data_IF_356359164559
#
_entry.id   IF_356359164559
#
_cell.length_a   1.000
_cell.length_b   1.000
_cell.length_c   1.000
_cell.angle_alpha   90.00
_cell.angle_beta   90.00
_cell.angle_gamma   90.00
#
_symmetry.space_group_name_H-M   'P 1'
#
loop_
_entity.id
_entity.type
_entity.pdbx_description
1 polymer ?
#
# COMPACT_ATOMS: atom_id res chain seq x y z
N UNK A 1 14.00 -29.62 51.92
CA UNK A 1 14.66 -28.20 51.07
C UNK A 1 13.99 -28.18 49.34
N UNK A 2 13.10 -27.17 49.35
CA UNK A 2 12.08 -26.62 48.54
C UNK A 2 12.76 -26.49 47.23
N UNK A 3 12.37 -27.53 46.11
CA UNK A 3 12.70 -27.11 44.46
C UNK A 3 12.13 -26.07 44.00
N UNK A 4 12.93 -25.00 44.01
CA UNK A 4 12.66 -23.68 43.09
C UNK A 4 12.50 -23.80 42.00
N UNK A 5 11.76 -23.16 41.56
CA UNK A 5 10.76 -23.19 40.15
C UNK A 5 11.51 -22.02 39.42
N UNK A 6 12.06 -22.34 38.52
CA UNK A 6 12.70 -21.00 37.92
C UNK A 6 11.58 -20.63 36.51
N UNK A 7 11.09 -19.61 37.29
CA UNK A 7 9.90 -19.03 35.91
C UNK A 7 11.13 -18.27 35.14
N UNK A 8 11.16 -18.71 34.03
CA UNK A 8 11.88 -17.76 32.71
C UNK A 8 10.87 -16.71 32.58
N UNK A 9 11.22 -16.04 32.32
CA UNK A 9 10.70 -14.17 31.95
C UNK A 9 10.71 -14.36 30.55
N UNK A 10 9.99 -15.25 29.62
CA UNK A 10 9.98 -14.60 28.19
C UNK A 10 9.75 -12.62 28.07
N UNK A 11 10.68 -11.84 28.06
CA UNK A 11 10.70 -10.40 27.51
C UNK A 11 10.30 -10.79 26.03
N UNK A 12 8.92 -10.90 25.73
CA UNK A 12 8.48 -10.57 24.44
C UNK A 12 9.27 -9.19 23.73
N UNK A 13 9.85 -9.01 22.98
CA UNK A 13 10.71 -8.02 22.62
C UNK A 13 9.73 -7.37 21.51
N UNK A 14 8.73 -5.88 21.72
CA UNK A 14 8.34 -4.77 21.52
C UNK A 14 8.71 -5.19 19.76
N UNK A 15 8.01 -6.08 18.52
CA UNK A 15 8.35 -5.68 17.53
C UNK A 15 7.87 -4.54 17.29
N UNK A 16 8.53 -3.18 16.44
CA UNK A 16 8.62 -2.27 16.24
C UNK A 16 7.19 -2.32 15.05
N UNK A 17 5.91 -2.04 15.25
CA UNK A 17 5.27 -2.09 13.61
C UNK A 17 5.95 -1.10 12.88
N UNK A 18 6.42 -2.01 11.79
CA UNK A 18 6.89 -1.39 10.24
C UNK A 18 5.85 -0.55 9.52
N UNK A 19 4.83 -0.94 9.70
CA UNK A 19 3.31 -0.89 9.08
C UNK A 19 2.38 -0.13 9.94
N UNK A 20 1.01 0.73 9.66
CA UNK A 20 0.31 1.03 10.80
C UNK A 20 -0.24 -0.05 10.94
N UNK A 21 -1.34 -0.23 11.80
CA UNK A 21 -2.33 -1.23 12.05
C UNK A 21 -3.26 -1.24 11.05
N UNK A 22 -4.06 -2.16 10.22
CA UNK A 22 -4.98 -2.57 9.55
C UNK A 22 -6.13 -1.98 10.00
N UNK A 23 -7.16 -1.50 9.68
CA UNK A 23 -8.35 -1.28 10.03
C UNK A 23 -8.90 -0.06 9.60
N UNK A 24 -10.44 0.01 9.40
CA UNK A 24 -11.09 1.27 9.12
C UNK A 24 -10.46 2.76 8.75
N UNK A 25 -10.26 3.19 8.00
CA UNK A 25 -9.28 4.69 7.54
C UNK A 25 -7.80 4.27 7.27
N UNK A 26 -7.28 3.04 7.23
CA UNK A 26 -5.97 2.99 7.21
C UNK A 26 -5.43 3.53 6.14
N UNK A 27 -6.16 3.04 4.79
CA UNK A 27 -6.02 3.83 3.53
C UNK A 27 -5.82 5.01 3.22
N UNK A 28 -6.74 6.13 3.97
CA UNK A 28 -6.98 6.92 3.90
C UNK A 28 -5.69 7.81 4.24
N UNK A 29 -5.14 7.83 5.67
CA UNK A 29 -3.79 7.79 6.27
C UNK A 29 -2.76 7.81 5.50
N UNK A 30 -2.58 6.67 4.94
CA UNK A 30 -1.69 5.98 3.78
C UNK A 30 -1.79 7.09 2.66
N UNK A 31 -2.75 7.44 1.93
CA UNK A 31 -2.87 7.87 0.48
C UNK A 31 -2.73 9.24 1.05
N UNK A 32 -2.96 10.22 2.27
CA UNK A 32 -2.81 11.58 2.46
C UNK A 32 -1.25 11.91 3.09
N UNK A 33 -1.06 11.25 3.77
CA UNK A 33 0.01 11.32 4.58
C UNK A 33 1.39 10.95 3.79
N UNK A 34 1.38 9.76 3.37
CA UNK A 34 2.94 9.62 2.59
C UNK A 34 2.90 10.40 0.81
N UNK A 35 2.16 11.12 0.78
CA UNK A 35 3.01 12.20 -0.47
C UNK A 35 3.95 13.05 0.03
N UNK A 36 3.99 13.34 1.22
CA UNK A 36 5.09 14.21 1.55
C UNK A 36 5.95 14.05 2.42
N UNK A 37 5.75 12.90 3.33
CA UNK A 37 6.77 11.78 4.18
C UNK A 37 6.83 10.62 4.49
N UNK A 38 7.83 9.86 4.88
CA UNK A 38 7.02 8.20 5.45
C UNK A 38 5.99 8.81 6.76
N UNK A 39 5.63 7.58 7.05
CA UNK A 39 4.56 7.13 8.07
C UNK A 39 5.41 6.81 9.49
N UNK A 40 6.80 6.96 9.60
CA UNK A 40 7.18 7.47 11.17
C UNK A 40 7.05 7.45 12.19
N UNK A 41 6.99 9.15 11.84
CA UNK A 41 6.14 9.77 13.01
C UNK A 41 4.95 9.29 13.62
N UNK A 42 3.66 8.79 12.92
CA UNK A 42 2.63 8.44 13.13
C UNK A 42 3.35 6.79 14.41
N UNK A 43 4.22 6.30 13.56
CA UNK A 43 4.27 4.80 14.12
C UNK A 43 5.12 5.45 16.08
N UNK A 44 5.52 6.46 15.97
CA UNK A 44 6.37 6.92 17.02
C UNK A 44 5.81 7.67 17.83
N UNK A 45 4.64 7.84 17.44
CA UNK A 45 3.78 9.03 18.68
C UNK A 45 2.45 8.15 18.90
N UNK A 46 2.66 6.24 19.02
CA UNK A 46 1.31 6.25 19.67
C UNK A 46 0.89 5.92 20.54
N UNK A 47 -0.13 6.19 21.38
CA UNK A 47 -0.44 6.56 22.26
C UNK A 47 -0.77 7.63 22.89
N UNK A 48 -0.51 8.68 21.95
CA UNK A 48 -1.00 9.85 21.96
C UNK A 48 -2.81 10.40 21.86
N UNK A 49 -3.19 11.23 22.90
CA UNK A 49 -4.88 11.55 22.87
C UNK A 49 -5.79 11.93 21.64
N UNK A 50 -6.68 11.69 21.35
CA UNK A 50 -7.75 12.11 20.48
C UNK A 50 -7.39 13.52 19.80
N UNK A 51 -6.96 14.56 20.85
CA UNK A 51 -6.92 15.67 21.15
C UNK A 51 -5.36 16.30 20.34
N UNK A 52 -4.44 15.56 20.53
CA UNK A 52 -3.09 15.77 19.98
C UNK A 52 -3.13 15.49 18.48
N UNK A 53 -4.37 13.93 18.30
CA UNK A 53 -3.93 13.57 16.85
C UNK A 53 -4.56 14.82 15.92
N UNK A 54 -5.46 15.49 16.67
CA UNK A 54 -5.93 16.50 15.87
C UNK A 54 -5.22 17.53 15.69
N UNK A 55 -4.40 17.95 16.68
CA UNK A 55 -3.58 19.14 16.53
C UNK A 55 -2.84 18.56 15.35
N UNK A 56 -1.62 17.48 15.49
CA UNK A 56 -1.38 17.43 14.58
C UNK A 56 -1.38 16.99 13.16
N UNK A 57 -2.78 16.51 12.63
CA UNK A 57 -3.41 16.35 11.47
C UNK A 57 -3.73 18.16 10.77
N UNK A 58 -4.22 18.98 11.71
CA UNK A 58 -4.34 20.11 11.52
C UNK A 58 -3.24 20.76 10.95
N UNK A 59 -2.24 20.84 11.86
CA UNK A 59 -0.52 21.28 11.59
C UNK A 59 -0.21 20.53 9.74
N UNK A 60 -0.39 19.58 9.65
CA UNK A 60 -0.08 19.05 8.06
C UNK A 60 -0.96 19.84 6.68
N UNK A 61 -2.47 20.09 7.48
CA UNK A 61 -3.34 20.95 6.52
C UNK A 61 -3.19 22.09 6.25
N UNK A 62 -2.65 22.19 7.37
CA UNK A 62 -1.71 24.22 7.37
C UNK A 62 -0.29 24.14 6.60
N UNK A 63 0.32 23.22 6.54
CA UNK A 63 1.22 22.68 5.77
C UNK A 63 1.32 22.23 4.38
N UNK A 64 -0.28 22.66 4.11
CA UNK A 64 -0.48 21.88 2.91
C UNK A 64 -1.01 20.69 2.42
N UNK A 65 -1.36 19.63 2.94
CA UNK A 65 -1.64 18.32 2.82
C UNK A 65 -3.18 18.37 2.41
N UNK A 66 -3.57 18.05 1.37
CA UNK A 66 -4.51 17.62 0.24
C UNK A 66 -5.64 16.81 1.35
N UNK A 67 -6.45 17.57 2.66
CA UNK A 67 -7.36 16.68 2.82
C UNK A 67 -8.43 17.16 3.28
N UNK A 68 -10.06 16.85 3.04
CA UNK A 68 -10.84 18.05 3.75
C UNK A 68 -11.43 17.75 5.03
N UNK A 69 -12.26 18.21 5.14
CA UNK A 69 -13.27 17.86 6.39
C UNK A 69 -13.55 16.54 6.67
N UNK A 70 -14.26 15.51 5.69
CA UNK A 70 -14.62 14.87 6.01
C UNK A 70 -13.24 13.28 6.42
N UNK A 71 -12.45 13.58 5.13
CA UNK A 71 -11.48 12.61 5.41
C UNK A 71 -10.55 13.13 6.42
N UNK A 72 -10.32 14.27 6.91
CA UNK A 72 -9.66 14.94 8.77
C UNK A 72 -10.22 14.06 9.51
N UNK A 73 -11.76 13.77 10.12
CA UNK A 73 -12.76 13.67 10.94
C UNK A 73 -12.42 11.79 10.55
N UNK A 74 -12.14 11.14 9.35
CA UNK A 74 -12.11 9.53 9.21
C UNK A 74 -10.25 9.20 9.37
N UNK A 75 -9.78 10.63 9.39
CA UNK A 75 -7.95 10.45 9.88
C UNK A 75 -7.90 9.97 11.29
N UNK A 76 -8.18 11.15 12.06
CA UNK A 76 -8.24 11.59 13.51
C UNK A 76 -8.78 10.47 13.96
N UNK A 77 -9.64 9.67 13.82
CA UNK A 77 -11.07 8.89 14.09
C UNK A 77 -9.98 6.93 13.91
N UNK A 78 -9.47 6.77 12.77
CA UNK A 78 -8.49 5.97 12.75
C UNK A 78 -7.18 6.20 14.10
N UNK A 79 -6.35 7.31 13.79
CA UNK A 79 -5.60 7.64 14.44
C UNK A 79 -5.48 7.10 16.31
N UNK A 80 -6.71 7.73 16.39
CA UNK A 80 -6.65 7.48 18.02
C UNK A 80 -7.41 6.45 18.11
N UNK A 81 -8.33 5.44 17.18
CA UNK A 81 -8.36 3.87 17.56
C UNK A 81 -7.46 3.22 17.54
N UNK A 82 -6.51 3.18 16.48
CA UNK A 82 -5.38 2.32 16.21
C UNK A 82 -4.05 2.33 17.38
N UNK A 83 -3.95 4.04 16.84
CA UNK A 83 -2.66 4.63 17.36
C UNK A 83 -2.88 5.44 18.71
N UNK A 84 -3.93 5.11 19.36
CA UNK A 84 -4.32 5.66 20.61
C UNK A 84 -3.40 5.09 21.82
N UNK A 85 -4.26 5.95 23.19
CA UNK A 85 -4.02 5.07 24.54
C UNK A 85 -4.08 3.84 24.47
N UNK A 86 -5.13 3.13 23.93
CA UNK A 86 -5.64 2.01 24.34
C UNK A 86 -5.81 1.65 23.06
N UNK A 87 -5.60 0.70 21.96
CA UNK A 87 -5.74 0.02 20.69
C UNK A 87 -6.55 -1.13 20.78
N UNK A 88 -7.51 -1.25 19.87
CA UNK A 88 -7.19 -3.05 19.74
C UNK A 88 -6.58 -4.12 19.71
N UNK A 89 -6.43 -5.36 20.24
CA UNK A 89 -5.71 -7.17 19.76
C UNK A 89 -5.32 -6.36 17.64
N UNK A 90 -4.02 -6.58 17.38
CA UNK A 90 -3.51 -6.48 16.40
C UNK A 90 -4.15 -7.35 15.28
N UNK A 91 -4.82 -8.53 15.87
CA UNK A 91 -6.01 -9.85 15.09
C UNK A 91 -7.38 -8.83 14.86
N UNK A 92 -7.87 -8.09 15.71
CA UNK A 92 -9.30 -7.61 15.97
C UNK A 92 -8.68 -6.44 14.94
N UNK A 93 -8.06 -5.81 14.51
CA UNK A 93 -7.32 -4.68 13.50
C UNK A 93 -7.59 -5.18 11.98
N UNK A 94 -6.90 -6.39 11.64
CA UNK A 94 -6.59 -6.91 10.90
C UNK A 94 -8.10 -7.29 10.04
N UNK A 95 -8.75 -8.20 10.63
CA UNK A 95 -10.33 -8.11 10.74
C UNK A 95 -11.26 -7.21 9.70
N UNK A 96 -11.27 -6.15 9.43
CA UNK A 96 -12.52 -5.70 7.99
C UNK A 96 -12.11 -6.73 6.82
N UNK A 97 -13.49 -6.74 6.67
CA UNK A 97 -13.84 -7.49 5.39
C UNK A 97 -14.41 -6.60 4.54
N UNK A 98 -13.02 -7.04 2.94
CA UNK A 98 -13.39 -6.18 2.19
C UNK A 98 -14.23 -6.24 1.33
N UNK A 99 -15.03 -4.75 1.60
CA UNK A 99 -16.42 -5.09 0.72
C UNK A 99 -16.70 -5.24 -1.39
N UNK A 100 -17.50 -6.07 -1.18
CA UNK A 100 -17.76 -6.69 -2.55
C UNK A 100 -18.23 -5.14 -3.09
N UNK A 101 -17.42 -4.96 -4.21
CA UNK A 101 -17.66 -3.70 -5.44
C UNK A 101 -17.04 -2.64 -4.89
N UNK A 102 -15.46 -2.66 -4.30
CA UNK A 102 -14.58 -1.68 -4.99
C UNK A 102 -14.42 -1.14 -6.25
N UNK A 103 -14.63 -0.05 -6.02
CA UNK A 103 -14.59 0.95 -7.45
C UNK A 103 -13.06 1.17 -7.77
N UNK A 104 -12.24 0.35 -9.15
CA UNK A 104 -10.96 0.23 -9.04
C UNK A 104 -10.21 1.98 -9.58
N UNK A 105 -11.43 2.03 -10.19
CA UNK A 105 -10.80 3.84 -10.20
C UNK A 105 -10.58 4.49 -9.42
N UNK A 106 -11.62 4.76 -8.79
CA UNK A 106 -11.00 5.58 -7.28
C UNK A 106 -10.27 4.96 -6.18
N UNK A 107 -10.25 3.75 -6.57
CA UNK A 107 -8.79 3.03 -5.93
C UNK A 107 -7.65 3.50 -6.24
N UNK A 108 -7.41 3.45 -7.84
CA UNK A 108 -6.60 4.08 -8.79
C UNK A 108 -6.32 5.94 -8.44
N UNK A 109 -7.31 6.74 -8.15
CA UNK A 109 -6.89 8.09 -7.88
C UNK A 109 -6.66 8.08 -6.47
N UNK A 110 -7.05 7.56 -5.21
CA UNK A 110 -6.73 7.60 -3.95
C UNK A 110 -5.21 7.17 -4.00
N UNK A 111 -4.68 6.09 -4.49
CA UNK A 111 -3.94 5.32 -4.14
C UNK A 111 -2.26 5.45 -5.12
N UNK A 112 -2.59 5.54 -6.21
CA UNK A 112 -1.41 5.98 -7.69
C UNK A 112 -1.54 7.07 -8.41
N UNK A 113 -2.18 7.95 -8.40
CA UNK A 113 -2.68 9.28 -8.87
C UNK A 113 -1.98 10.17 -8.59
N UNK A 114 -1.67 10.22 -7.33
CA UNK A 114 -0.20 11.42 -6.86
C UNK A 114 1.38 11.14 -7.68
N UNK A 115 1.43 10.17 -7.88
CA UNK A 115 2.87 9.73 -8.20
C UNK A 115 3.07 9.36 -9.98
N UNK A 116 1.80 8.31 -10.13
CA UNK A 116 1.28 7.90 -11.91
C UNK A 116 0.98 8.70 -12.18
N UNK A 117 0.11 9.95 -12.14
CA UNK A 117 -0.80 11.16 -12.58
C UNK A 117 -2.14 10.40 -13.04
N UNK A 118 -3.04 11.32 -13.57
CA UNK A 118 -4.34 10.52 -13.59
C UNK A 118 -4.74 9.75 -14.37
N UNK A 119 -4.18 9.53 -15.74
CA UNK A 119 -3.69 8.97 -16.83
C UNK A 119 -2.95 8.29 -16.66
N UNK A 120 -1.95 7.54 -15.58
CA UNK A 120 -1.31 6.39 -16.14
C UNK A 120 -0.61 6.86 -16.58
N UNK A 121 -0.08 8.41 -16.94
CA UNK A 121 1.58 8.63 -17.82
C UNK A 121 2.71 8.93 -17.26
N UNK A 122 2.20 8.61 -15.88
CA UNK A 122 3.59 9.13 -14.85
C UNK A 122 4.14 10.65 -14.88
N UNK A 123 5.68 10.60 -14.83
CA UNK A 123 6.57 11.87 -14.52
C UNK A 123 7.54 11.45 -15.31
N UNK A 124 8.41 11.70 -16.21
CA UNK A 124 9.35 11.43 -16.73
C UNK A 124 10.79 11.96 -16.06
N UNK A 125 11.42 10.62 -15.68
CA UNK A 125 12.86 10.93 -14.96
C UNK A 125 12.48 10.39 -13.55
N UNK A 126 10.86 10.81 -13.05
CA UNK A 126 10.74 10.46 -11.70
C UNK A 126 9.63 9.10 -11.69
N UNK A 127 8.28 9.06 -12.14
CA UNK A 127 7.64 7.97 -11.78
C UNK A 127 7.31 7.60 -13.53
N UNK A 128 7.68 6.11 -13.63
CA UNK A 128 7.32 5.70 -14.52
C UNK A 128 5.54 5.63 -15.22
N UNK A 129 6.11 5.84 -16.59
CA UNK A 129 4.26 5.38 -16.81
C UNK A 129 3.61 3.90 -16.58
N UNK A 130 2.50 3.94 -16.54
CA UNK A 130 1.68 2.54 -16.55
C UNK A 130 0.57 2.42 -17.55
N UNK A 131 -0.03 3.83 -18.51
CA UNK A 131 0.08 3.77 -19.85
C UNK A 131 0.75 3.43 -20.84
N UNK A 132 0.50 1.64 -21.71
CA UNK A 132 0.81 1.50 -22.75
C UNK A 132 2.39 0.58 -21.94
N UNK A 133 2.62 0.37 -21.23
CA UNK A 133 3.49 -0.29 -20.57
C UNK A 133 3.41 -1.94 -20.58
N UNK A 134 4.09 -2.12 -21.78
CA UNK A 134 4.23 -4.00 -22.23
C UNK A 134 4.50 -4.97 -20.95
N UNK A 135 5.18 -4.23 -20.20
CA UNK A 135 6.05 -5.58 -19.11
C UNK A 135 4.37 -5.99 -17.82
N UNK A 136 3.61 -5.11 -18.25
CA UNK A 136 2.44 -5.04 -16.83
C UNK A 136 1.52 -6.10 -17.40
N UNK A 137 1.44 -6.03 -18.91
CA UNK A 137 0.47 -7.25 -19.31
C UNK A 137 1.16 -8.80 -19.72
N UNK A 138 2.33 -8.42 -19.24
CA UNK A 138 3.13 -9.85 -19.35
C UNK A 138 2.82 -10.94 -18.62
N UNK A 139 2.33 -10.68 -17.45
CA UNK A 139 2.07 -11.63 -16.83
C UNK A 139 1.22 -10.78 -15.44
N UNK A 140 -0.29 -10.76 -15.36
CA UNK A 140 -1.64 -9.86 -14.93
C UNK A 140 -0.94 -9.65 -13.30
N UNK A 141 -0.44 -11.20 -12.88
CA UNK A 141 0.19 -10.57 -11.35
C UNK A 141 1.30 -9.72 -11.02
N UNK A 142 1.79 -9.32 -12.29
CA UNK A 142 3.12 -8.49 -11.91
C UNK A 142 2.74 -7.28 -11.27
N UNK A 143 1.94 -6.48 -11.47
CA UNK A 143 1.28 -5.78 -10.78
C UNK A 143 0.56 -5.57 -9.50
N UNK A 144 -0.20 -6.73 -9.46
CA UNK A 144 -0.43 -7.03 -7.99
C UNK A 144 0.85 -6.96 -7.10
N UNK A 145 1.97 -7.94 -7.66
CA UNK A 145 2.85 -8.02 -6.71
C UNK A 145 3.91 -6.75 -5.80
N UNK A 146 3.93 -5.43 -7.06
CA UNK A 146 4.26 -4.65 -7.30
C UNK A 146 3.57 -3.82 -6.56
N UNK A 147 2.55 -3.61 -6.24
CA UNK A 147 1.69 -2.96 -5.28
C UNK A 147 1.65 -3.62 -3.94
N UNK A 148 1.87 -5.21 -3.77
CA UNK A 148 1.92 -5.62 -2.18
C UNK A 148 2.96 -5.43 -1.63
N UNK A 149 4.40 -5.26 -2.74
CA UNK A 149 5.72 -5.37 -2.13
C UNK A 149 6.43 -4.58 -2.39
N UNK A 150 5.93 -3.74 -3.38
CA UNK A 150 6.73 -2.26 -4.39
C UNK A 150 7.73 -2.95 -4.55
N UNK A 151 8.73 -1.97 -5.14
CA UNK A 151 9.49 -2.39 -6.64
C UNK A 151 10.70 -1.08 -6.24
N UNK A 152 11.71 -1.47 -6.42
CA UNK A 152 13.13 -0.77 -6.36
C UNK A 152 14.35 -0.51 -6.94
N UNK A 153 15.21 0.15 -7.40
CA UNK A 153 15.90 0.20 -8.37
C UNK A 153 15.77 0.43 -9.77
N UNK A 154 16.81 0.13 -10.62
CA UNK A 154 17.27 0.64 -12.18
C UNK A 154 16.07 0.55 -13.02
N UNK A 155 15.02 0.70 -13.74
CA UNK A 155 14.34 0.34 -14.49
C UNK A 155 13.86 0.76 -15.95
N UNK A 156 13.38 0.31 -17.04
CA UNK A 156 13.40 1.00 -18.16
C UNK A 156 11.90 1.04 -18.32
N UNK A 157 11.24 2.00 -18.68
CA UNK A 157 9.78 1.58 -19.26
C UNK A 157 10.00 2.41 -21.01
N UNK A 158 9.45 2.02 -21.77
CA UNK A 158 9.35 2.44 -23.24
C UNK A 158 10.65 3.32 -23.48
N UNK A 159 11.49 3.30 -23.16
CA UNK A 159 13.22 3.53 -23.70
C UNK A 159 13.66 4.90 -22.59
N UNK A 160 12.90 4.99 -21.61
CA UNK A 160 13.08 5.63 -20.40
C UNK A 160 13.29 5.38 -19.08
N UNK A 161 14.51 5.83 -18.54
CA UNK A 161 15.11 5.17 -17.13
C UNK A 161 14.59 5.60 -15.92
N UNK A 162 14.06 4.71 -15.18
CA UNK A 162 13.98 5.23 -13.73
C UNK A 162 14.70 4.71 -12.86
N UNK A 163 14.92 5.19 -11.82
CA UNK A 163 15.55 4.85 -10.85
C UNK A 163 15.66 5.36 -9.17
N UNK A 164 14.18 5.08 -8.73
CA UNK A 164 13.46 4.71 -7.40
C UNK A 164 12.82 3.92 -6.80
N UNK A 165 12.16 4.08 -5.89
CA UNK A 165 11.54 3.32 -4.93
C UNK A 165 9.88 3.56 -5.04
N UNK A 166 8.83 2.50 -5.50
CA UNK A 166 7.59 2.22 -5.05
C UNK A 166 7.43 1.83 -3.87
N UNK A 167 7.04 2.07 -2.98
CA UNK A 167 6.65 1.48 -1.18
C UNK A 167 5.80 0.67 -1.25
N UNK A 168 6.12 -0.67 -0.68
CA UNK A 168 4.80 -1.31 -0.32
C UNK A 168 2.96 -0.76 -0.28
N UNK A 169 2.26 -1.48 -0.95
CA UNK A 169 0.51 -0.65 -0.23
C UNK A 169 -0.11 -1.82 0.14
N UNK A 170 0.78 -2.75 0.98
CA UNK A 170 0.59 -4.18 1.68
C UNK A 170 -0.62 -3.94 3.03
N UNK A 171 -1.02 -2.51 2.81
CA UNK A 171 -2.59 -1.79 3.58
C UNK A 171 -3.43 -2.37 3.15
N UNK A 172 -3.27 -2.12 1.86
CA UNK A 172 -4.76 -2.31 0.84
C UNK A 172 -5.24 -3.67 1.18
N UNK A 173 -6.71 -3.73 1.20
CA UNK A 173 -7.08 -5.35 1.16
C UNK A 173 -7.30 -5.99 -0.34
N UNK A 174 -7.76 -7.16 -0.18
CA UNK A 174 -7.07 -8.07 -1.58
C UNK A 174 -8.06 -7.40 -2.68
N UNK A 175 -9.55 -7.59 -2.15
CA UNK A 175 -10.19 -6.20 -3.09
C UNK A 175 -10.19 -5.46 -4.07
N UNK A 176 -9.16 -4.51 -3.44
CA UNK A 176 -9.07 -3.27 -3.84
C UNK A 176 -7.83 -3.24 -4.65
N UNK A 177 -6.65 -4.18 -4.02
CA UNK A 177 -5.34 -4.35 -4.98
C UNK A 177 -6.08 -4.85 -6.03
N UNK A 178 -6.99 -6.13 -6.40
CA UNK A 178 -7.27 -6.54 -7.35
C UNK A 178 -8.25 -5.73 -8.66
N UNK A 179 -9.19 -4.92 -7.93
CA UNK A 179 -10.02 -3.68 -8.74
C UNK A 179 -9.33 -2.69 -8.99
N UNK A 180 -7.85 -2.33 -8.71
CA UNK A 180 -7.30 -0.91 -8.99
C UNK A 180 -5.83 -1.75 -10.07
N UNK A 181 -5.78 -3.32 -9.66
CA UNK A 181 -4.72 -3.36 -10.91
C UNK A 181 -5.80 -3.92 -12.00
N UNK A 182 -7.52 -4.48 -12.24
CA UNK A 182 -7.49 -4.59 -13.20
C UNK A 182 -8.12 -2.93 -13.97
N UNK A 183 -8.57 -1.89 -13.17
CA UNK A 183 -8.64 -1.25 -13.90
C UNK A 183 -7.43 -0.56 -14.84
N UNK A 184 -6.16 -0.54 -13.76
CA UNK A 184 -5.27 0.11 -15.05
C UNK A 184 -4.49 -0.81 -16.14
N UNK A 185 -4.75 -2.03 -15.86
CA UNK A 185 -4.47 -2.64 -16.81
C UNK A 185 -5.75 -2.56 -17.76
N UNK A 186 -6.77 -2.70 -17.97
CA UNK A 186 -8.36 -2.36 -18.58
C UNK A 186 -8.27 -0.94 -19.63
N UNK A 187 -8.21 -0.02 -18.55
CA UNK A 187 -8.40 1.41 -19.01
C UNK A 187 -6.91 2.06 -19.62
N UNK A 188 -5.78 1.62 -19.29
CA UNK A 188 -4.30 1.96 -19.25
C UNK A 188 -3.75 1.30 -20.59
N UNK A 189 -4.01 0.12 -20.38
CA UNK A 189 -3.20 -0.90 -21.31
C UNK A 189 -4.22 -1.62 -22.48
N UNK A 190 -5.40 -1.16 -22.42
CA UNK A 190 -6.80 -2.14 -23.49
C UNK A 190 -5.89 -3.30 -24.27
N UNK A 191 -5.18 -2.06 -25.37
CA UNK A 191 -4.85 -2.31 -26.63
C UNK A 191 -3.18 -3.76 -26.31
N UNK A 192 -2.93 -4.13 -25.73
CA UNK A 192 -1.92 -4.58 -25.25
C UNK A 192 -2.30 -5.93 -24.13
N UNK A 193 -3.23 -5.90 -23.77
CA UNK A 193 -3.81 -7.31 -22.65
C UNK A 193 -4.15 -8.17 -23.97
N UNK A 194 -3.71 -9.24 -23.42
CA UNK A 194 -3.87 -10.84 -23.92
C UNK A 194 -5.38 -10.84 -24.42
N UNK A 195 -5.54 -11.68 -25.67
CA UNK A 195 -7.04 -12.21 -25.75
C UNK A 195 -7.65 -12.84 -24.80
N UNK A 196 -7.33 -13.91 -24.07
CA UNK A 196 -8.14 -14.55 -22.97
C UNK A 196 -7.13 -13.83 -21.40
N UNK A 197 -7.23 -12.99 -21.42
CA UNK A 197 -6.87 -11.79 -20.20
C UNK A 197 -8.17 -12.19 -19.10
N UNK A 198 -7.62 -12.41 -17.95
CA UNK A 198 -8.38 -13.14 -17.32
C UNK A 198 -8.18 -11.98 -16.01
N UNK A 199 -9.15 -10.99 -15.39
CA UNK A 199 -9.16 -10.40 -14.46
C UNK A 199 -9.13 -10.93 -13.13
N UNK A 200 -7.80 -10.16 -12.22
CA UNK A 200 -7.49 -11.06 -11.14
C UNK A 200 -8.63 -10.76 -10.03
N UNK A 201 -8.71 -11.45 -9.09
CA UNK A 201 -10.06 -11.47 -7.83
C UNK A 201 -8.97 -11.61 -6.82
N UNK A 202 -9.62 -11.23 -5.82
CA UNK A 202 -9.43 -11.02 -4.13
C UNK A 202 -9.04 -12.31 -4.07
N UNK A 203 -8.93 -13.45 -4.61
CA UNK A 203 -8.33 -14.62 -4.24
C UNK A 203 -7.24 -15.03 -4.32
N UNK A 204 -6.89 -14.45 -5.60
CA UNK A 204 -5.72 -14.63 -6.22
C UNK A 204 -4.71 -13.87 -5.76
N UNK A 205 -4.88 -12.48 -5.36
CA UNK A 205 -4.24 -11.48 -4.65
C UNK A 205 -3.97 -12.33 -3.09
N UNK A 206 -4.71 -12.68 -2.35
CA UNK A 206 -4.51 -12.87 -0.88
C UNK A 206 -3.11 -14.57 -1.12
N UNK A 207 -3.77 -15.15 -2.10
CA UNK A 207 -2.04 -16.05 -2.61
C UNK A 207 -1.42 -15.46 -2.80
N UNK A 208 -1.36 -14.46 -3.42
CA UNK A 208 -0.06 -13.69 -3.82
C UNK A 208 0.88 -13.29 -2.74
N UNK A 209 -0.01 -12.36 -1.27
CA UNK A 209 0.21 -11.91 -0.15
C UNK A 209 1.14 -12.69 0.45
N UNK A 210 0.97 -13.88 0.46
CA UNK A 210 1.33 -15.18 1.10
C UNK A 210 2.86 -15.57 0.78
N UNK A 211 3.33 -14.85 -0.35
CA UNK A 211 4.79 -14.86 -0.99
C UNK A 211 5.58 -14.18 -0.26
N UNK A 212 4.93 -13.22 1.01
CA UNK A 212 6.01 -12.13 1.31
C UNK A 212 7.24 -11.79 0.81
N UNK A 213 7.44 -11.04 -0.76
CA UNK A 213 8.84 -10.85 -1.65
C UNK A 213 9.24 -9.64 -0.56
N UNK A 214 10.33 -9.33 -0.70
CA UNK A 214 10.99 -7.86 -0.61
C UNK A 214 11.15 -7.46 -2.32
N UNK A 215 11.23 -6.26 -1.97
CA UNK A 215 11.43 -5.31 -3.63
C UNK A 215 12.21 -5.84 -4.78
N UNK A 216 13.06 -6.18 -4.00
CA UNK A 216 14.17 -6.70 -5.05
C UNK A 216 14.06 -8.26 -5.58
N UNK A 217 12.94 -9.13 -4.66
CA UNK A 217 12.34 -10.13 -5.48
C UNK A 217 11.59 -10.07 -6.57
N UNK A 218 10.56 -8.84 -6.62
CA UNK A 218 9.62 -8.29 -6.99
C UNK A 218 10.14 -7.76 -8.35
N UNK A 219 11.76 -7.31 -8.18
CA UNK A 219 12.54 -6.61 -9.49
C UNK A 219 13.22 -7.86 -10.17
N UNK A 220 13.65 -9.20 -9.62
CA UNK A 220 14.72 -10.02 -10.07
C UNK A 220 12.78 -11.28 -11.24
N UNK A 221 11.69 -10.95 -10.42
CA UNK A 221 10.36 -11.19 -11.29
C UNK A 221 10.40 -10.24 -12.34
N UNK A 222 10.23 -9.23 -12.28
CA UNK A 222 10.17 -8.23 -13.67
C UNK A 222 11.06 -8.80 -14.45
N UNK A 223 12.27 -8.68 -14.03
CA UNK A 223 13.62 -9.24 -15.39
C UNK A 223 13.57 -10.05 -16.10
N UNK A 224 12.67 -11.61 -15.27
CA UNK A 224 12.58 -12.46 -16.01
C UNK A 224 11.37 -12.61 -17.14
N UNK A 225 10.31 -11.53 -16.48
CA UNK A 225 9.24 -11.36 -17.89
C UNK A 225 9.52 -10.58 -18.99
N UNK A 226 11.09 -9.70 -18.76
CA UNK A 226 11.55 -9.53 -19.90
C UNK A 226 12.45 -10.15 -20.84
N UNK A 227 13.19 -11.46 -19.84
CA UNK A 227 13.31 -11.97 -20.64
C UNK A 227 12.99 -13.41 -21.11
N UNK A 228 11.35 -13.18 -21.04
CA UNK A 228 10.83 -14.20 -21.44
C UNK A 228 10.32 -15.78 -20.71
N UNK A 229 10.78 -15.53 -19.49
CA UNK A 229 10.93 -16.62 -18.41
C UNK A 229 9.95 -16.74 -17.82
#
# INVERSE_FOLDING_TARGET
MKKGILIALLLAGLAVAEELPKGPGVDLVYAKCQICHDLTYPLQNAGLSEADWEGIVDDMIDYGAPINEEERAAIIKYLATYLGPNPPPAEEAAASEAPAGVDGKAAYAANCAGCHQAEGQGVPGAFPPLKGNPVLVKDATYPALVVLFGLQGKIEVNGAAYNGAMPPLGHLDDATVAALVNYLLQEFNEELLPKDFKPLDAATVAELRKKALTPKQVQAFRQKLLNGE
#
